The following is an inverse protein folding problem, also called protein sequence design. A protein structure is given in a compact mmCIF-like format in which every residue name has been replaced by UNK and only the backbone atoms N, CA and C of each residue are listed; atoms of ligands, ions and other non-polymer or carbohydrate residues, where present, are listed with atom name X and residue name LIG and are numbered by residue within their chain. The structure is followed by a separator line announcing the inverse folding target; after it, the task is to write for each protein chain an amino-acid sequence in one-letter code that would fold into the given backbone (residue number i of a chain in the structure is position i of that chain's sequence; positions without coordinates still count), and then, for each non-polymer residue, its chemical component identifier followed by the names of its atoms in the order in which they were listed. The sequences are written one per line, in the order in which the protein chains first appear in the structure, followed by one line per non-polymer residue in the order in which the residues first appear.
data_IF_410558188326
#
_entry.id   IF_410558188326
#
_cell.length_a   1.000
_cell.length_b   1.000
_cell.length_c   1.000
_cell.angle_alpha   90.00
_cell.angle_beta   90.00
_cell.angle_gamma   90.00
#
_symmetry.space_group_name_H-M   'P 1'
#
loop_
_entity.id
_entity.type
_entity.pdbx_description
1 polymer ?
#
# COMPACT_ATOMS: atom_id res chain seq x y z
N UNK A 1 -11.86 14.05 -18.60
CA UNK A 1 -11.99 12.48 -18.31
C UNK A 1 -13.17 12.30 -17.34
N UNK A 2 -14.46 11.40 -18.15
CA UNK A 2 -15.40 10.94 -16.95
C UNK A 2 -15.06 9.52 -16.43
N UNK A 3 -14.68 10.06 -14.80
CA UNK A 3 -14.22 8.57 -14.34
C UNK A 3 -15.44 7.78 -14.23
N UNK A 4 -14.91 6.13 -14.42
CA UNK A 4 -16.05 5.01 -14.59
C UNK A 4 -16.62 5.39 -13.06
N UNK A 5 -17.97 4.72 -13.12
CA UNK A 5 -18.76 4.52 -12.12
C UNK A 5 -18.31 3.47 -11.26
N UNK A 6 -17.78 3.05 -10.30
CA UNK A 6 -17.43 2.17 -9.39
C UNK A 6 -18.43 1.82 -8.44
N UNK A 7 -19.49 1.94 -8.04
CA UNK A 7 -20.58 2.12 -7.63
C UNK A 7 -20.93 0.38 -6.86
N UNK A 8 -20.53 -0.43 -7.87
CA UNK A 8 -21.24 -1.87 -8.38
C UNK A 8 -20.06 -2.67 -8.18
N UNK A 9 -18.44 -1.97 -8.21
CA UNK A 9 -17.57 -3.10 -7.90
C UNK A 9 -17.20 -3.30 -5.98
N UNK A 10 -16.98 -4.37 -6.09
CA UNK A 10 -16.50 -5.01 -5.18
C UNK A 10 -14.86 -5.81 -4.99
N UNK A 11 -14.23 -4.69 -4.56
CA UNK A 11 -12.97 -5.44 -4.20
C UNK A 11 -12.67 -5.67 -2.97
N UNK A 12 -11.62 -6.29 -2.81
CA UNK A 12 -10.87 -7.23 -1.76
C UNK A 12 -9.58 -7.06 -2.13
N UNK A 13 -9.53 -6.30 -0.47
CA UNK A 13 -7.92 -6.05 -0.64
C UNK A 13 -7.12 -5.91 0.53
N UNK A 14 -6.07 -6.92 0.16
CA UNK A 14 -5.17 -7.79 1.00
C UNK A 14 -3.78 -7.45 1.59
N UNK A 15 -3.39 -6.99 3.07
CA UNK A 15 -1.91 -6.19 3.09
C UNK A 15 -1.91 -5.74 4.29
N UNK A 16 -0.38 -5.14 4.31
CA UNK A 16 0.13 -4.75 5.70
C UNK A 16 -0.70 -3.78 6.17
N UNK A 17 -0.96 -3.42 7.37
CA UNK A 17 -2.15 -2.82 7.74
C UNK A 17 -1.12 -1.88 8.66
N UNK A 18 -1.41 -0.25 8.54
CA UNK A 18 -0.44 0.46 9.43
C UNK A 18 -1.26 1.54 9.94
N UNK A 19 -1.11 2.53 11.29
CA UNK A 19 -1.13 3.31 11.35
C UNK A 19 0.17 4.80 11.32
N UNK A 20 -0.48 5.59 10.48
CA UNK A 20 0.03 6.64 10.17
C UNK A 20 -0.25 7.66 11.52
N UNK A 21 0.49 8.37 12.41
CA UNK A 21 0.48 9.18 13.22
C UNK A 21 0.67 10.21 13.01
N UNK A 22 0.48 11.50 13.69
CA UNK A 22 1.24 12.98 13.03
C UNK A 22 0.62 13.85 14.59
N UNK A 23 2.27 13.92 15.03
CA UNK A 23 1.65 14.99 16.63
C UNK A 23 2.70 16.12 15.79
N UNK A 24 1.32 17.37 15.90
CA UNK A 24 1.89 18.85 15.21
C UNK A 24 1.98 19.29 16.87
N UNK A 25 3.35 20.13 16.48
CA UNK A 25 2.89 21.21 17.36
C UNK A 25 4.38 22.44 17.62
N UNK A 26 4.84 23.45 18.00
CA UNK A 26 5.90 24.56 18.08
C UNK A 26 6.89 23.97 18.69
N UNK A 27 8.21 24.45 18.16
CA UNK A 27 9.70 24.52 18.60
C UNK A 27 9.97 25.72 19.28
N UNK A 28 9.39 26.14 20.20
CA UNK A 28 10.43 27.61 20.33
C UNK A 28 10.84 27.27 22.15
N UNK A 29 11.23 26.17 22.09
CA UNK A 29 13.63 26.06 23.22
C UNK A 29 13.57 24.81 22.73
N UNK A 30 14.87 24.87 23.48
CA UNK A 30 15.95 23.69 23.63
C UNK A 30 15.49 22.89 24.49
N UNK A 31 15.48 21.67 24.51
CA UNK A 31 15.55 21.21 26.43
C UNK A 31 17.27 21.64 27.26
N UNK A 32 16.80 21.24 28.15
CA UNK A 32 17.88 21.97 28.98
C UNK A 32 18.58 20.14 29.85
N UNK A 33 17.75 19.61 29.13
CA UNK A 33 18.60 17.80 29.17
C UNK A 33 19.84 17.31 28.31
N UNK A 34 19.14 17.65 26.79
CA UNK A 34 20.40 17.75 26.17
C UNK A 34 20.02 18.63 24.69
N UNK A 35 21.11 18.87 23.62
CA UNK A 35 20.94 20.23 22.58
C UNK A 35 19.36 19.67 21.73
N UNK A 36 18.49 19.43 22.22
CA UNK A 36 17.28 18.78 21.42
C UNK A 36 15.95 20.12 20.99
N UNK A 37 15.84 20.26 20.10
CA UNK A 37 14.42 21.11 20.35
C UNK A 37 13.31 20.58 20.82
N UNK A 38 12.86 20.63 22.18
CA UNK A 38 11.45 20.57 22.58
C UNK A 38 9.86 20.91 21.92
N UNK A 39 9.20 19.72 21.49
CA UNK A 39 7.95 20.38 20.57
C UNK A 39 6.70 19.90 21.35
N UNK A 40 6.14 20.95 21.50
CA UNK A 40 5.37 21.38 22.25
C UNK A 40 3.76 20.71 21.85
N UNK A 41 3.40 19.43 21.51
CA UNK A 41 2.25 19.09 21.02
C UNK A 41 0.75 19.85 21.33
N UNK A 42 0.36 20.04 20.20
CA UNK A 42 -0.99 20.77 19.90
C UNK A 42 -1.63 20.42 19.11
N UNK A 43 -1.59 19.09 18.38
CA UNK A 43 -2.75 18.64 17.85
C UNK A 43 -2.31 16.73 17.29
N UNK A 44 -2.61 15.91 17.40
CA UNK A 44 -2.84 14.58 17.21
C UNK A 44 -3.66 13.97 16.11
N UNK A 45 -2.98 13.80 15.11
CA UNK A 45 -4.15 13.21 14.26
C UNK A 45 -3.85 11.75 13.38
N UNK A 46 -4.16 10.51 13.24
CA UNK A 46 -4.26 9.25 12.88
C UNK A 46 -5.03 9.08 11.97
N UNK A 47 -4.50 8.50 10.88
CA UNK A 47 -4.56 8.46 9.25
C UNK A 47 -4.13 6.72 8.70
N UNK A 48 -5.04 6.31 8.46
CA UNK A 48 -4.85 5.04 7.69
C UNK A 48 -3.70 4.33 6.90
N UNK A 49 -2.49 3.90 7.02
CA UNK A 49 -1.60 3.73 6.08
C UNK A 49 -1.52 2.36 5.22
N UNK A 50 -0.82 2.07 4.82
CA UNK A 50 -1.02 0.75 3.59
C UNK A 50 -1.85 0.45 3.24
N UNK A 51 -2.23 -0.96 3.26
CA UNK A 51 -3.34 -1.50 2.92
C UNK A 51 -4.39 -0.50 3.69
N UNK A 52 -4.44 -0.40 4.44
CA UNK A 52 -5.72 0.58 5.05
C UNK A 52 -5.73 2.40 3.78
N UNK A 53 -4.86 2.60 3.61
CA UNK A 53 -5.00 3.30 2.54
C UNK A 53 -5.21 3.89 1.54
N UNK A 54 -4.94 2.35 0.51
CA UNK A 54 -5.80 1.50 -0.22
C UNK A 54 -7.18 1.80 -0.42
N UNK A 55 -7.35 1.13 0.98
CA UNK A 55 -8.95 0.76 1.06
C UNK A 55 -9.68 1.65 1.14
N UNK A 56 -9.38 2.79 1.61
CA UNK A 56 -9.67 4.17 2.48
C UNK A 56 -10.23 4.73 0.45
N UNK A 57 -9.37 4.78 -0.37
CA UNK A 57 -8.84 5.28 -1.63
C UNK A 57 -10.01 4.51 -2.58
N UNK A 58 -10.12 3.46 -2.27
CA UNK A 58 -11.11 2.23 -3.49
C UNK A 58 -12.51 3.14 -2.75
N UNK A 59 -12.84 2.99 -1.86
CA UNK A 59 -14.24 3.20 -1.23
C UNK A 59 -14.40 4.75 -1.44
N UNK A 60 -13.55 5.54 -1.38
CA UNK A 60 -13.83 6.91 -1.86
C UNK A 60 -14.11 7.27 -3.21
N UNK A 61 -13.57 6.53 -4.00
CA UNK A 61 -14.58 6.00 -5.80
C UNK A 61 -15.48 5.43 -5.65
N UNK A 62 -16.35 5.04 -4.83
CA UNK A 62 -17.47 4.48 -4.72
C UNK A 62 -17.70 2.94 -4.40
N UNK A 63 -16.43 2.59 -4.51
CA UNK A 63 -16.12 0.83 -4.48
C UNK A 63 -16.59 0.52 -3.14
N UNK A 64 -17.52 -0.90 -3.10
CA UNK A 64 -17.56 -1.45 -2.05
C UNK A 64 -16.31 -2.21 -1.29
N UNK A 65 -15.85 -2.32 -0.14
CA UNK A 65 -14.21 -2.80 0.00
C UNK A 65 -14.25 -3.81 1.28
N UNK A 66 -13.57 -4.80 1.04
CA UNK A 66 -13.66 -5.87 2.14
C UNK A 66 -12.08 -5.42 2.54
N UNK A 67 -11.33 -5.62 3.68
CA UNK A 67 -9.95 -5.45 3.79
C UNK A 67 -10.22 -6.61 4.75
N UNK A 68 -9.25 -7.24 4.65
CA UNK A 68 -8.13 -8.07 5.16
C UNK A 68 -6.69 -7.65 5.57
N UNK A 69 -5.81 -7.87 6.54
CA UNK A 69 -4.61 -7.61 7.40
C UNK A 69 -4.40 -8.09 8.92
N UNK A 70 -3.24 -8.26 9.11
CA UNK A 70 -2.54 -8.66 10.08
C UNK A 70 -2.43 -7.15 11.54
N UNK A 71 -2.79 -7.04 12.86
CA UNK A 71 -2.59 -5.89 13.50
C UNK A 71 -2.12 -6.87 14.29
N UNK A 72 -2.16 -5.52 15.88
CA UNK A 72 -1.88 -6.44 17.39
C UNK A 72 -3.23 -6.41 17.76
N UNK A 73 -3.34 -6.69 18.95
CA UNK A 73 -4.77 -6.75 19.78
C UNK A 73 -4.38 -5.02 20.72
N UNK A 74 -4.45 -4.13 20.21
CA UNK A 74 -4.10 -2.96 20.84
C UNK A 74 -5.41 -1.97 20.52
N UNK A 75 -5.04 -0.69 21.28
CA UNK A 75 -5.48 0.60 20.72
C UNK A 75 -5.57 1.35 19.45
N UNK A 76 -4.25 1.29 18.53
CA UNK A 76 -4.12 1.64 17.42
C UNK A 76 -4.97 0.76 16.66
N UNK A 77 -5.25 -0.76 16.80
CA UNK A 77 -5.81 -1.82 16.15
C UNK A 77 -7.50 -1.07 15.77
N UNK A 78 -7.97 -1.00 17.34
CA UNK A 78 -9.38 -0.47 17.25
C UNK A 78 -9.37 1.24 16.52
N UNK A 79 -8.20 1.79 17.14
CA UNK A 79 -8.75 3.10 15.99
C UNK A 79 -8.00 3.23 14.53
N UNK A 80 -7.95 2.10 14.43
CA UNK A 80 -7.38 2.41 12.96
C UNK A 80 -8.68 1.37 12.09
N UNK A 81 -9.45 0.69 12.55
CA UNK A 81 -10.62 -0.05 12.41
C UNK A 81 -11.93 0.85 12.54
N UNK A 82 -12.09 1.62 13.60
CA UNK A 82 -13.37 2.92 13.80
C UNK A 82 -13.11 3.73 12.61
N UNK A 83 -12.06 4.16 12.10
CA UNK A 83 -11.32 5.28 10.90
C UNK A 83 -12.02 4.69 9.44
N UNK A 84 -11.64 3.06 9.60
CA UNK A 84 -11.79 2.57 7.90
C UNK A 84 -13.31 2.42 8.04
N UNK A 85 -14.21 2.12 9.10
CA UNK A 85 -15.69 1.76 9.28
C UNK A 85 -15.94 3.55 9.00
N UNK A 86 -15.77 4.12 9.15
CA UNK A 86 -16.20 5.55 8.82
C UNK A 86 -16.43 6.09 7.20
N UNK A 87 -15.70 5.01 6.49
CA UNK A 87 -15.83 4.54 5.23
C UNK A 87 -16.39 3.56 4.59
N UNK A 88 -17.65 3.48 5.40
CA UNK A 88 -18.35 1.61 5.02
C UNK A 88 -17.29 0.48 4.55
N UNK A 89 -16.26 0.64 4.87
CA UNK A 89 -15.39 -0.62 4.76
C UNK A 89 -15.41 -1.95 5.49
N UNK A 90 -15.29 -3.07 5.00
CA UNK A 90 -15.77 -4.31 5.62
C UNK A 90 -14.27 -4.56 6.36
N UNK A 91 -14.11 -4.35 7.75
CA UNK A 91 -12.74 -4.67 8.37
C UNK A 91 -12.33 -5.71 9.05
N UNK A 92 -11.73 -6.63 8.33
CA UNK A 92 -11.29 -8.06 8.98
C UNK A 92 -10.13 -7.96 9.29
N UNK A 93 -9.75 -7.76 10.61
CA UNK A 93 -7.99 -7.78 10.94
C UNK A 93 -7.87 -8.75 11.67
N UNK A 94 -6.63 -9.48 11.38
CA UNK A 94 -6.39 -11.04 12.34
C UNK A 94 -5.60 -10.71 13.61
N UNK A 95 -5.79 -10.73 14.73
CA UNK A 95 -5.07 -10.24 15.73
C UNK A 95 -4.16 -10.86 16.31
N UNK A 96 -2.84 -10.59 16.16
CA UNK A 96 -1.50 -11.09 16.81
C UNK A 96 -1.14 -11.08 17.91
N UNK A 97 -1.39 -12.28 18.71
CA UNK A 97 -0.96 -11.97 20.33
C UNK A 97 0.33 -11.60 20.52
N UNK A 98 0.94 -10.73 21.22
CA UNK A 98 2.07 -9.96 21.40
C UNK A 98 2.61 -9.37 20.73
N UNK A 99 2.18 -9.11 19.85
CA UNK A 99 2.67 -8.15 18.41
C UNK A 99 1.58 -6.68 18.81
N UNK A 100 2.67 -5.81 18.26
CA UNK A 100 1.60 -4.19 18.11
C UNK A 100 1.62 -3.99 16.98
N UNK A 101 0.44 -3.13 16.75
CA UNK A 101 -0.25 -2.67 15.33
C UNK A 101 1.21 -1.60 14.86
N UNK A 102 1.54 -2.07 13.62
CA UNK A 102 2.77 -1.12 12.71
C UNK A 102 1.97 0.01 13.07
N UNK A 103 2.98 1.31 13.46
CA UNK A 103 2.75 2.39 13.69
C UNK A 103 3.49 3.31 13.10
N UNK A 104 3.66 4.59 12.40
CA UNK A 104 4.77 5.39 11.59
C UNK A 104 3.65 6.54 12.23
N UNK A 105 4.72 7.25 13.46
CA UNK A 105 4.69 8.38 14.41
C UNK A 105 5.36 9.73 13.98
N UNK A 106 4.99 10.72 12.84
CA UNK A 106 5.45 11.40 12.62
C UNK A 106 5.51 12.84 13.46
N UNK A 107 6.86 13.69 13.97
CA UNK A 107 6.64 14.58 14.63
C UNK A 107 6.92 15.94 13.77
N UNK A 108 5.67 16.97 13.96
CA UNK A 108 5.55 18.05 12.69
C UNK A 108 5.87 19.19 13.43
N UNK A 109 6.41 19.95 13.35
CA UNK A 109 6.32 21.55 13.79
C UNK A 109 6.71 22.75 12.30
N UNK A 110 5.44 23.12 12.02
CA UNK A 110 5.56 24.30 10.92
C UNK A 110 5.32 23.85 9.88
N UNK A 111 4.90 22.72 9.76
CA UNK A 111 4.59 22.01 8.37
C UNK A 111 5.97 21.32 7.71
N UNK A 112 7.08 21.45 8.85
CA UNK A 112 8.19 20.20 8.70
C UNK A 112 8.42 19.02 9.58
N UNK A 113 8.41 17.75 9.02
CA UNK A 113 8.82 16.53 9.77
C UNK A 113 10.30 16.91 10.41
N UNK A 114 10.21 16.46 11.60
CA UNK A 114 11.11 16.81 12.28
C UNK A 114 12.07 15.32 12.72
N UNK A 115 10.91 14.48 13.03
CA UNK A 115 11.34 13.17 13.27
C UNK A 115 10.66 11.91 13.02
N UNK A 116 10.46 11.03 12.58
CA UNK A 116 9.82 9.70 12.50
C UNK A 116 9.91 8.78 13.30
N UNK A 117 8.99 7.65 14.13
CA UNK A 117 9.27 6.77 15.10
C UNK A 117 8.69 5.98 14.26
N UNK A 118 8.65 4.79 14.05
CA UNK A 118 8.74 3.64 13.61
C UNK A 118 8.62 2.46 14.38
N UNK A 119 7.34 2.11 14.54
CA UNK A 119 6.64 1.05 15.87
C UNK A 119 6.18 -0.15 15.24
N UNK A 120 7.44 -1.02 14.52
CA UNK A 120 7.28 -1.88 13.92
C UNK A 120 7.28 -3.07 14.07
N UNK A 121 7.05 -4.47 14.15
CA UNK A 121 7.28 -5.84 14.18
C UNK A 121 6.72 -6.59 12.94
N UNK A 122 8.00 -7.23 12.30
CA UNK A 122 7.07 -8.28 11.40
C UNK A 122 6.32 -9.22 11.35
N UNK A 123 5.11 -9.47 10.60
CA UNK A 123 3.76 -10.70 10.87
C UNK A 123 4.29 -11.84 10.15
N UNK A 124 6.28 -11.84 9.80
CA UNK A 124 6.41 -13.17 8.39
C UNK A 124 6.30 -14.20 9.29
N UNK A 125 6.65 -14.50 10.38
CA UNK A 125 6.68 -15.99 11.47
C UNK A 125 5.30 -15.87 11.96
N UNK A 126 4.19 -14.70 11.74
CA UNK A 126 2.86 -15.24 12.26
C UNK A 126 2.47 -16.77 11.94
N UNK A 127 1.06 -17.14 12.09
CA UNK A 127 0.14 -17.80 12.07
C UNK A 127 -1.14 -16.84 10.60
N UNK A 128 -1.51 -17.55 9.39
CA UNK A 128 -1.81 -16.87 8.56
C UNK A 128 -3.36 -17.59 8.43
N UNK A 129 -3.53 -18.76 8.78
CA UNK A 129 -4.61 -19.72 8.46
C UNK A 129 -5.72 -19.11 8.14
N UNK A 130 -5.99 -18.34 9.77
CA UNK A 130 -7.25 -17.48 9.31
C UNK A 130 -7.77 -16.31 8.37
N UNK A 131 -6.28 -15.96 7.64
CA UNK A 131 -6.43 -14.39 6.83
C UNK A 131 -6.40 -15.62 5.81
N UNK A 132 -5.77 -16.25 5.50
CA UNK A 132 -6.05 -17.12 4.46
C UNK A 132 -7.71 -17.84 4.24
N UNK A 133 -8.00 -18.30 4.81
CA UNK A 133 -9.16 -18.95 4.92
C UNK A 133 -10.51 -17.83 5.07
N UNK A 134 -10.33 -16.42 5.27
CA UNK A 134 -11.00 -15.48 4.95
C UNK A 134 -10.89 -14.93 3.75
N UNK A 135 -10.27 -15.18 3.21
CA UNK A 135 -9.66 -14.91 1.83
C UNK A 135 -10.38 -15.76 1.10
N UNK A 136 -9.87 -16.85 0.90
CA UNK A 136 -11.08 -18.09 -0.06
C UNK A 136 -11.97 -18.15 0.25
N UNK A 137 -12.76 -17.60 1.42
CA UNK A 137 -14.04 -17.68 1.20
C UNK A 137 -14.73 -16.06 1.01
N UNK A 138 -14.00 -15.06 0.71
CA UNK A 138 -14.30 -13.59 0.31
C UNK A 138 -14.19 -13.95 -1.14
N UNK A 139 -13.75 -14.61 -2.10
CA UNK A 139 -13.47 -14.81 -3.63
C UNK A 139 -14.33 -14.89 -3.90
N UNK A 140 -15.80 -15.55 -3.97
CA UNK A 140 -16.61 -15.82 -4.61
C UNK A 140 -17.65 -14.85 -4.93
N UNK A 141 -17.53 -13.56 -3.99
CA UNK A 141 -18.21 -12.10 -4.07
C UNK A 141 -17.25 -10.76 -4.35
N UNK A 142 -16.45 -11.21 -4.53
CA UNK A 142 -15.49 -9.81 -5.22
C UNK A 142 -15.38 -9.84 -6.62
N UNK A 143 -14.99 -8.55 -7.60
CA UNK A 143 -14.69 -8.75 -8.83
C UNK A 143 -13.50 -8.93 -8.75
N UNK A 144 -12.91 -8.04 -7.82
CA UNK A 144 -10.93 -7.95 -8.36
C UNK A 144 -10.40 -8.13 -6.38
N UNK A 145 -9.29 -8.55 -6.77
CA UNK A 145 -8.67 -8.74 -5.57
C UNK A 145 -7.32 -7.69 -5.66
N UNK A 146 -6.55 -6.70 -4.56
CA UNK A 146 -5.84 -5.77 -4.12
C UNK A 146 -4.95 -6.58 -3.16
N UNK A 147 -3.64 -6.74 -3.55
CA UNK A 147 -2.25 -6.78 -2.60
C UNK A 147 -1.47 -6.08 -2.64
N UNK A 148 -1.35 -5.12 -1.20
CA UNK A 148 -0.57 -4.45 -1.04
C UNK A 148 0.43 -4.77 0.05
N UNK A 149 1.77 -4.57 -0.64
CA UNK A 149 2.73 -5.42 0.36
C UNK A 149 3.69 -4.28 0.72
N UNK A 150 3.85 -4.22 1.74
CA UNK A 150 4.89 -3.19 2.75
C UNK A 150 6.18 -4.16 2.67
N UNK A 151 5.94 -5.28 2.99
CA UNK A 151 7.30 -5.97 3.48
C UNK A 151 6.80 -5.80 4.86
N UNK A 152 6.05 -6.04 5.28
CA UNK A 152 5.81 -6.08 6.70
C UNK A 152 5.02 -7.44 7.73
N UNK A 153 4.99 -8.39 6.43
CA UNK A 153 4.52 -9.99 6.60
C UNK A 153 3.40 -10.58 6.30
N UNK A 154 2.53 -9.48 6.39
CA UNK A 154 1.07 -9.76 5.71
C UNK A 154 1.05 -10.93 4.82
N UNK A 155 1.86 -10.36 3.64
CA UNK A 155 1.66 -10.96 2.53
C UNK A 155 3.31 -12.07 2.32
N UNK A 156 3.46 -12.79 2.91
CA UNK A 156 4.48 -13.80 3.35
C UNK A 156 4.67 -14.58 2.20
N UNK A 157 3.55 -14.75 1.03
CA UNK A 157 3.37 -15.70 0.57
C UNK A 157 2.16 -15.48 -0.52
N UNK A 158 2.46 -14.65 -1.60
CA UNK A 158 1.32 -13.93 -2.22
C UNK A 158 1.03 -14.42 -3.48
N UNK A 159 1.86 -15.75 -3.55
CA UNK A 159 2.13 -16.16 -4.89
C UNK A 159 0.62 -17.26 -4.99
N UNK A 160 0.25 -18.10 -3.00
CA UNK A 160 -0.68 -18.89 -3.04
C UNK A 160 -1.97 -18.11 -3.04
N UNK A 161 -1.66 -16.44 -2.72
CA UNK A 161 -3.10 -15.50 -2.89
C UNK A 161 -3.59 -15.71 -4.40
N UNK A 162 -2.44 -15.18 -4.78
CA UNK A 162 -2.49 -15.04 -6.76
C UNK A 162 -3.09 -15.95 -7.37
N UNK A 163 -2.71 -17.36 -6.68
CA UNK A 163 -2.77 -18.49 -7.24
C UNK A 163 -4.98 -19.05 -7.21
N UNK A 164 -5.11 -18.68 -5.95
CA UNK A 164 -6.30 -18.99 -5.79
C UNK A 164 -7.38 -18.20 -6.09
N UNK A 165 -6.86 -16.79 -6.49
CA UNK A 165 -7.88 -15.76 -7.11
C UNK A 165 -8.35 -16.18 -8.40
N UNK A 166 -6.69 -16.22 -9.42
CA UNK A 166 -6.80 -16.93 -10.55
C UNK A 166 -7.19 -17.80 -10.52
N UNK A 167 -7.89 -18.95 -9.85
CA UNK A 167 -8.89 -20.39 -10.05
C UNK A 167 -10.00 -20.16 -9.91
N UNK A 168 -10.24 -19.09 -9.01
CA UNK A 168 -11.52 -18.32 -9.37
C UNK A 168 -12.24 -17.09 -10.42
N UNK A 169 -10.98 -17.17 -11.27
CA UNK A 169 -11.05 -15.89 -12.84
C UNK A 169 -11.52 -14.44 -12.25
N UNK A 170 -10.55 -14.37 -11.12
CA UNK A 170 -10.84 -13.01 -10.31
C UNK A 170 -9.23 -12.57 -10.89
N UNK A 171 -9.24 -10.83 -11.20
CA UNK A 171 -8.40 -10.06 -11.36
C UNK A 171 -7.50 -9.84 -10.09
N UNK A 172 -6.17 -9.82 -10.03
CA UNK A 172 -5.15 -9.96 -9.15
C UNK A 172 -4.32 -8.59 -9.41
N UNK A 173 -4.36 -7.31 -8.78
CA UNK A 173 -3.43 -6.20 -8.89
C UNK A 173 -2.55 -6.65 -7.62
N UNK A 174 -1.42 -5.84 -7.84
CA UNK A 174 -0.23 -6.32 -6.88
C UNK A 174 0.37 -4.59 -6.60
N UNK A 175 0.28 -3.92 -5.41
CA UNK A 175 1.55 -3.11 -5.00
C UNK A 175 2.25 -3.73 -4.68
N UNK A 176 3.59 -4.02 -5.19
CA UNK A 176 4.97 -4.56 -4.86
C UNK A 176 5.99 -4.16 -3.79
N UNK A 177 6.54 -4.73 -3.24
CA UNK A 177 7.34 -4.65 -2.32
C UNK A 177 8.64 -5.07 -2.87
N UNK A 178 10.19 -4.86 -2.52
CA UNK A 178 11.37 -5.31 -1.93
C UNK A 178 11.63 -5.61 -3.97
N UNK A 179 12.59 -6.30 -3.55
CA UNK A 179 13.51 -6.85 -4.96
C UNK A 179 13.06 -8.36 -5.97
N UNK A 180 12.24 -8.97 -5.31
CA UNK A 180 11.96 -9.98 -5.43
C UNK A 180 10.46 -10.07 -6.15
N UNK A 181 10.29 -9.47 -7.31
CA UNK A 181 9.22 -9.67 -8.08
C UNK A 181 8.33 -10.82 -8.84
N UNK A 182 9.18 -12.10 -8.26
CA UNK A 182 8.98 -13.43 -8.84
C UNK A 182 8.06 -13.98 -7.94
N UNK A 183 7.62 -13.28 -6.58
CA UNK A 183 6.63 -13.69 -5.72
C UNK A 183 5.35 -13.55 -5.83
N UNK A 184 5.31 -12.77 -7.20
CA UNK A 184 4.05 -11.65 -7.97
C UNK A 184 3.76 -11.96 -9.44
N UNK A 185 4.05 -13.34 -9.80
CA UNK A 185 4.17 -13.94 -11.15
C UNK A 185 3.03 -14.49 -11.29
N UNK A 186 2.22 -13.95 -12.41
CA UNK A 186 0.95 -14.21 -12.82
C UNK A 186 -0.36 -13.38 -12.31
N UNK A 187 -0.01 -12.53 -11.88
CA UNK A 187 -0.54 -11.18 -11.19
C UNK A 187 -0.99 -10.90 -12.44
N UNK A 188 -2.67 -9.99 -12.35
CA UNK A 188 -2.74 -9.65 -13.72
C UNK A 188 -2.32 -8.13 -14.34
N UNK A 189 -1.58 -7.95 -13.26
CA UNK A 189 -1.14 -6.38 -12.65
C UNK A 189 -0.47 -5.66 -11.61
N UNK A 190 0.80 -5.54 -11.80
CA UNK A 190 1.74 -4.57 -10.61
C UNK A 190 2.25 -3.23 -10.60
N UNK A 191 2.23 -2.59 -9.91
CA UNK A 191 2.14 -1.34 -9.74
C UNK A 191 3.59 -0.40 -9.23
N UNK A 192 4.74 -1.10 -9.88
CA UNK A 192 6.05 -0.57 -9.31
C UNK A 192 6.38 1.19 -9.05
N UNK A 193 7.26 1.97 -8.30
CA UNK A 193 7.44 2.76 -8.73
C UNK A 193 9.25 2.92 -8.94
N UNK A 194 9.77 3.58 -9.30
CA UNK A 194 10.72 3.96 -10.30
C UNK A 194 11.60 3.04 -9.62
N UNK A 195 11.98 3.39 -8.37
CA UNK A 195 13.15 3.14 -7.30
C UNK A 195 13.10 1.54 -7.44
N UNK A 196 11.98 0.88 -7.30
CA UNK A 196 11.26 -0.88 -7.17
C UNK A 196 11.52 -1.27 -8.23
N UNK A 197 11.20 -0.79 -9.31
CA UNK A 197 11.58 -1.32 -10.74
C UNK A 197 13.69 -1.12 -10.99
N UNK A 198 13.73 -0.04 -10.48
CA UNK A 198 15.43 0.09 -10.73
C UNK A 198 16.02 -1.46 -9.94
N UNK A 199 15.27 -1.79 -8.86
CA UNK A 199 16.23 -2.51 -7.83
C UNK A 199 16.03 -4.02 -8.47
N UNK A 200 15.05 -4.19 -9.20
CA UNK A 200 15.06 -5.59 -9.74
C UNK A 200 16.17 -5.57 -11.10
N UNK A 201 15.81 -4.71 -11.82
CA UNK A 201 16.48 -4.68 -13.17
C UNK A 201 17.62 -3.96 -13.77
N UNK A 202 18.23 -3.03 -12.63
CA UNK A 202 19.09 -2.17 -12.49
C UNK A 202 18.84 -0.72 -13.27
N UNK A 203 19.60 0.41 -12.82
CA UNK A 203 19.45 1.58 -13.14
C UNK A 203 18.82 1.75 -14.59
N UNK A 204 17.62 2.74 -14.85
CA UNK A 204 17.64 2.93 -16.21
C UNK A 204 17.66 3.94 -16.96
N UNK A 205 18.65 4.21 -17.56
CA UNK A 205 19.44 5.51 -17.92
C UNK A 205 19.11 6.50 -19.07
N UNK A 206 17.76 5.45 -19.78
CA UNK A 206 17.23 6.11 -20.87
C UNK A 206 15.60 5.63 -21.08
N UNK A 207 14.72 6.75 -21.80
CA UNK A 207 13.49 6.05 -21.72
C UNK A 207 13.25 4.99 -22.22
N UNK A 208 14.31 4.57 -23.25
CA UNK A 208 14.22 3.47 -24.37
C UNK A 208 14.78 2.02 -23.30
N UNK A 209 15.61 2.08 -22.21
CA UNK A 209 15.62 1.12 -21.79
C UNK A 209 14.74 1.08 -20.46
N UNK A 210 14.41 1.90 -19.90
CA UNK A 210 12.94 2.10 -18.97
C UNK A 210 12.06 1.21 -19.64
N UNK A 211 11.45 1.49 -20.53
CA UNK A 211 10.62 0.77 -21.74
C UNK A 211 11.16 -0.79 -22.06
N UNK A 212 12.27 -0.87 -22.19
CA UNK A 212 12.29 -2.44 -22.40
C UNK A 212 12.70 -3.00 -21.70
N UNK A 213 12.89 -2.33 -19.78
CA UNK A 213 13.12 -3.02 -18.67
C UNK A 213 11.35 -3.62 -17.93
N UNK A 214 11.04 -2.39 -18.29
CA UNK A 214 9.36 -2.66 -17.92
C UNK A 214 8.92 -3.77 -18.30
N UNK A 215 9.08 -3.90 -19.84
CA UNK A 215 8.48 -4.91 -20.55
C UNK A 215 8.63 -6.35 -20.33
N UNK A 216 10.02 -6.00 -19.99
CA UNK A 216 11.02 -7.57 -19.76
C UNK A 216 10.59 -8.16 -18.16
N UNK A 217 10.44 -7.27 -17.39
CA UNK A 217 9.31 -7.30 -16.23
C UNK A 217 8.09 -8.29 -16.09
N UNK A 218 7.13 -7.46 -17.50
CA UNK A 218 6.14 -7.87 -18.01
C UNK A 218 5.98 -9.49 -18.06
N UNK A 219 6.80 -9.64 -19.16
CA UNK A 219 6.86 -10.98 -19.53
C UNK A 219 7.43 -11.65 -18.66
N UNK A 220 8.33 -11.72 -17.80
CA UNK A 220 9.06 -12.77 -16.70
C UNK A 220 8.49 -13.23 -16.18
N UNK A 221 7.31 -11.87 -15.63
CA UNK A 221 6.21 -12.63 -14.48
C UNK A 221 4.51 -13.13 -15.13
N UNK A 222 4.75 -12.99 -16.89
CA UNK A 222 4.08 -13.25 -17.18
C UNK A 222 2.43 -12.38 -16.45
N UNK A 223 2.75 -10.85 -16.82
CA UNK A 223 1.36 -10.36 -16.48
C UNK A 223 0.73 -9.82 -17.47
N UNK A 224 -0.33 -9.12 -17.30
CA UNK A 224 -1.64 -9.12 -18.42
C UNK A 224 -1.12 -7.45 -18.62
N UNK A 225 -0.46 -6.68 -17.72
CA UNK A 225 -0.25 -5.07 -17.73
C UNK A 225 0.87 -5.03 -16.71
N UNK A 226 1.71 -3.88 -16.41
CA UNK A 226 2.52 -3.32 -15.56
C UNK A 226 2.40 -1.96 -15.68
N UNK A 227 2.05 -1.11 -14.45
CA UNK A 227 1.73 0.54 -14.43
C UNK A 227 3.17 0.73 -13.58
N UNK A 228 3.64 1.25 -14.38
CA UNK A 228 4.70 2.65 -13.57
C UNK A 228 4.85 3.72 -12.95
N UNK A 229 4.66 3.71 -11.65
CA UNK A 229 4.55 5.30 -11.08
C UNK A 229 5.75 5.61 -11.32
N UNK A 230 6.10 7.27 -11.73
CA UNK A 230 7.60 8.11 -12.32
C UNK A 230 7.07 9.41 -11.30
N UNK A 231 6.55 9.53 -9.93
CA UNK A 231 6.22 10.60 -9.32
C UNK A 231 6.01 11.66 -10.18
N UNK A 232 6.71 13.11 -10.26
CA UNK A 232 6.38 14.06 -11.00
C UNK A 232 6.39 14.05 -12.25
N UNK A 233 6.39 12.94 -13.39
CA UNK A 233 6.44 12.38 -14.41
C UNK A 233 4.90 11.65 -14.83
N UNK A 234 4.36 11.79 -13.92
CA UNK A 234 3.12 10.91 -13.90
C UNK A 234 3.08 9.42 -13.67
N UNK A 235 2.88 8.64 -14.59
CA UNK A 235 2.66 7.23 -14.94
C UNK A 235 2.61 6.69 -16.41
N UNK A 236 3.06 5.35 -16.32
CA UNK A 236 3.62 4.96 -17.62
C UNK A 236 2.65 3.36 -17.75
N UNK A 237 1.60 2.94 -18.46
CA UNK A 237 0.84 1.79 -18.33
C UNK A 237 1.83 0.79 -19.59
N UNK A 238 2.57 -0.20 -19.63
CA UNK A 238 2.64 -1.15 -20.36
C UNK A 238 1.66 -2.64 -20.37
N UNK A 239 1.37 -2.74 -21.08
CA UNK A 239 -0.08 -3.62 -21.69
C UNK A 239 0.07 -4.41 -23.49
N UNK A 240 -0.12 -5.24 -23.33
CA UNK A 240 0.42 -6.45 -24.65
C UNK A 240 1.85 -6.07 -25.02
N UNK A 241 2.07 -6.38 -26.05
CA UNK A 241 3.13 -6.55 -26.89
C UNK A 241 3.69 -5.14 -27.24
N UNK A 242 4.62 -4.67 -26.77
CA UNK A 242 5.25 -3.37 -26.54
C UNK A 242 4.21 -1.96 -26.99
N UNK A 243 3.21 -1.78 -26.39
CA UNK A 243 1.61 -1.50 -25.79
C UNK A 243 2.80 -0.16 -24.74
N UNK A 244 2.30 1.25 -25.01
CA UNK A 244 3.08 2.11 -23.34
C UNK A 244 2.08 3.56 -23.77
N UNK A 245 1.33 3.25 -23.00
CA UNK A 245 0.69 4.42 -22.36
C UNK A 245 0.87 5.79 -21.64
N UNK A 246 1.28 6.37 -21.60
CA UNK A 246 2.33 7.77 -20.35
C UNK A 246 1.21 8.63 -20.23
N UNK A 247 0.78 8.54 -18.87
CA UNK A 247 -0.55 9.78 -18.54
C UNK A 247 0.82 10.70 -17.45
N UNK A 248 0.76 12.14 -17.98
CA UNK A 248 1.80 12.95 -17.28
C UNK A 248 1.49 13.45 -16.00
N UNK A 249 1.59 13.52 -15.04
CA UNK A 249 1.36 14.48 -13.41
C UNK A 249 0.49 15.41 -13.87
N UNK A 250 -0.25 15.56 -13.51
CA UNK A 250 -0.86 17.18 -13.90
C UNK A 250 -0.91 18.10 -12.09
N UNK A 251 -0.43 17.59 -11.25
CA UNK A 251 -0.08 18.14 -9.89
C UNK A 251 0.50 19.54 -10.12
N UNK A 252 0.10 20.70 -9.42
CA UNK A 252 0.40 21.73 -9.24
C UNK A 252 1.34 21.85 -8.42
N UNK A 253 1.57 21.75 -7.67
CA UNK A 253 2.38 21.26 -6.75
C UNK A 253 2.09 19.85 -5.50
N UNK A 254 3.22 19.36 -4.84
CA UNK A 254 3.33 18.50 -4.35
C UNK A 254 3.69 18.97 -2.86
N UNK A 255 2.74 18.67 -1.83
CA UNK A 255 2.69 19.34 -0.29
C UNK A 255 3.26 18.14 0.71
N UNK A 256 3.03 17.01 0.53
CA UNK A 256 3.20 15.83 1.13
C UNK A 256 3.72 14.74 0.04
N UNK A 257 4.87 14.29 0.10
CA UNK A 257 5.51 13.30 -0.54
C UNK A 257 5.22 11.97 -0.22
N UNK A 258 4.71 12.31 1.46
CA UNK A 258 4.33 10.87 2.13
C UNK A 258 3.22 10.04 1.57
N UNK A 259 2.37 11.17 0.84
CA UNK A 259 0.66 10.99 0.48
C UNK A 259 0.41 10.61 -0.75
N UNK A 260 1.86 10.17 -1.75
CA UNK A 260 1.97 9.74 -3.37
C UNK A 260 2.18 8.62 -2.93
#
# INVERSE_FOLDING_TARGET
MILPDFSKAKVLIVGDLMLDRYWSGGTGRISPEAPVPVVNVQSSEDRPGGAANVAVNVATLGAKVTLLGMCGNDENAKLLRERLESFDIDCQFFAVEGQDTITKLRVMSRNQQLLRLDFEKSFADSDKSELESAFDGALDDVDIVILSDYAKGCLSNPQALIQAAKAKGKRVIVDPKGSDFKKYANATLITPNMEELNHVVGESTTEKSLVSNAQQVKTELNLDALLLTRSEQGMTLFEGDNAEFHLPAKAKEVYDLAAA
#
